data_IF_203539382292
#
_entry.id   IF_203539382292
#
_cell.length_a   1.000
_cell.length_b   1.000
_cell.length_c   1.000
_cell.angle_alpha   90.00
_cell.angle_beta   90.00
_cell.angle_gamma   90.00
#
_symmetry.space_group_name_H-M   'P 1'
#
loop_
_entity.id
_entity.type
_entity.pdbx_description
1 polymer ?
#
# COMPACT_ATOMS: atom_id res chain seq x y z
N UNK A 1 23.25 8.54 19.66
CA UNK A 1 22.42 8.39 18.74
C UNK A 1 22.48 6.12 18.59
N UNK A 2 23.71 6.18 18.59
CA UNK A 2 23.41 4.50 17.92
C UNK A 2 23.29 3.67 18.91
N UNK A 3 23.73 3.99 20.23
CA UNK A 3 23.57 3.38 21.80
C UNK A 3 21.82 3.27 22.08
N UNK A 4 21.29 4.31 21.96
CA UNK A 4 19.93 4.74 22.06
C UNK A 4 19.11 3.71 21.14
N UNK A 5 18.82 3.75 19.45
CA UNK A 5 18.58 2.66 18.51
C UNK A 5 18.89 1.23 18.88
N UNK A 6 20.42 0.66 19.74
CA UNK A 6 21.01 -0.29 19.40
C UNK A 6 19.39 -0.85 21.15
N UNK A 7 19.24 0.07 22.14
CA UNK A 7 18.36 -0.63 22.85
C UNK A 7 16.98 -0.81 22.31
N UNK A 8 16.50 0.12 21.32
CA UNK A 8 15.59 0.12 20.57
C UNK A 8 15.42 -1.42 20.07
N UNK A 9 16.35 -1.64 19.22
CA UNK A 9 16.73 -2.81 18.43
C UNK A 9 16.25 -4.10 19.41
N UNK A 10 16.85 -4.48 20.93
CA UNK A 10 16.51 -5.35 21.46
C UNK A 10 15.54 -5.21 21.96
N UNK A 11 14.50 -4.56 22.31
CA UNK A 11 13.07 -4.87 22.04
C UNK A 11 11.98 -5.20 21.08
N UNK A 12 12.80 -4.77 20.03
CA UNK A 12 12.18 -5.28 18.58
C UNK A 12 12.73 -6.81 18.26
N UNK A 13 13.97 -7.16 18.43
CA UNK A 13 14.14 -8.87 18.20
C UNK A 13 13.39 -9.57 19.16
N UNK A 14 13.48 -9.00 20.38
CA UNK A 14 12.80 -9.76 21.54
C UNK A 14 10.86 -9.81 21.04
N UNK A 15 10.92 -9.11 20.16
CA UNK A 15 8.74 -8.81 19.74
C UNK A 15 7.85 -8.39 20.45
N UNK A 16 8.33 -7.34 20.74
CA UNK A 16 7.69 -6.66 21.74
C UNK A 16 6.27 -6.05 21.26
N UNK A 17 4.97 -6.61 21.67
CA UNK A 17 4.25 -6.06 20.76
C UNK A 17 3.20 -4.30 21.06
N UNK A 18 3.68 -4.29 22.30
CA UNK A 18 3.28 -3.19 23.11
C UNK A 18 4.12 -1.82 22.70
N UNK A 19 3.10 -0.84 22.92
CA UNK A 19 3.95 0.47 22.85
C UNK A 19 4.72 1.18 23.86
N UNK A 20 4.42 0.77 25.01
CA UNK A 20 4.88 1.12 26.13
C UNK A 20 6.29 0.69 26.46
N UNK A 21 7.09 -0.27 25.76
CA UNK A 21 8.31 -0.47 26.25
C UNK A 21 8.96 0.43 25.73
N UNK A 22 8.51 0.66 23.79
CA UNK A 22 9.40 1.07 22.85
C UNK A 22 9.35 3.13 23.10
N UNK A 23 10.55 3.61 23.11
CA UNK A 23 11.03 5.22 23.36
C UNK A 23 11.42 5.69 22.11
N UNK A 24 10.62 6.72 21.71
CA UNK A 24 11.33 7.99 20.99
C UNK A 24 12.47 8.54 21.58
N UNK A 25 13.49 8.60 21.56
CA UNK A 25 14.83 9.43 21.85
C UNK A 25 15.47 10.49 21.34
N UNK A 26 14.92 11.99 21.99
CA UNK A 26 15.42 13.32 21.45
C UNK A 26 16.38 13.84 21.92
N UNK A 27 17.50 14.20 21.40
CA UNK A 27 18.91 15.02 22.62
C UNK A 27 18.87 16.09 22.01
N UNK A 28 19.71 17.26 22.71
CA UNK A 28 20.31 18.24 22.60
C UNK A 28 21.39 18.24 23.29
N UNK A 29 22.48 18.24 22.64
CA UNK A 29 23.92 18.32 23.25
C UNK A 29 24.78 19.49 23.67
N UNK A 30 24.15 21.12 23.26
CA UNK A 30 24.38 21.94 23.39
C UNK A 30 23.80 22.55 24.78
N UNK A 31 22.33 22.06 24.85
CA UNK A 31 21.82 21.87 25.92
C UNK A 31 21.79 20.84 26.12
N UNK A 32 22.18 20.57 27.35
CA UNK A 32 22.38 18.31 28.00
C UNK A 32 20.91 18.15 28.19
N UNK A 33 20.10 18.23 27.12
CA UNK A 33 18.89 18.07 26.80
C UNK A 33 18.53 16.46 26.60
N UNK A 34 18.02 15.55 27.57
CA UNK A 34 17.76 13.97 26.83
C UNK A 34 16.08 14.14 27.22
N UNK A 35 15.14 13.85 26.23
CA UNK A 35 13.75 13.54 26.81
C UNK A 35 13.61 12.33 25.46
N UNK A 36 12.51 11.46 26.08
CA UNK A 36 12.11 10.42 25.79
C UNK A 36 10.32 10.17 25.56
N UNK A 37 10.10 9.94 24.44
CA UNK A 37 8.04 9.91 24.20
C UNK A 37 7.74 8.73 24.30
N UNK A 38 6.77 7.87 24.33
CA UNK A 38 6.32 7.05 23.77
C UNK A 38 5.98 7.22 22.05
N UNK A 39 6.16 6.05 21.00
CA UNK A 39 5.71 6.02 19.59
C UNK A 39 4.04 6.14 19.39
N UNK A 40 3.58 7.12 19.15
CA UNK A 40 1.86 6.92 18.71
C UNK A 40 1.60 5.98 17.95
N UNK A 41 0.24 5.34 18.14
CA UNK A 41 -0.08 4.14 17.87
C UNK A 41 -0.21 4.89 16.18
N UNK A 42 -0.46 3.51 15.39
CA UNK A 42 -0.57 4.00 14.47
C UNK A 42 -2.38 4.25 13.78
N UNK A 43 -2.27 5.32 13.19
CA UNK A 43 -4.27 5.67 13.20
C UNK A 43 -4.61 4.98 12.35
N UNK A 44 -6.03 4.88 13.12
CA UNK A 44 -7.08 3.85 12.42
C UNK A 44 -7.68 4.83 11.59
N UNK A 45 -8.10 4.18 10.67
CA UNK A 45 -8.72 4.65 9.43
C UNK A 45 -10.18 3.63 9.49
N UNK A 46 -11.46 3.97 9.35
CA UNK A 46 -12.81 3.43 8.84
C UNK A 46 -12.98 3.55 7.24
N UNK A 47 -13.77 2.65 7.02
CA UNK A 47 -14.24 2.99 5.62
C UNK A 47 -15.51 1.91 5.75
N UNK A 48 -17.06 2.15 6.03
CA UNK A 48 -17.73 1.56 5.89
C UNK A 48 -18.23 1.51 7.58
N UNK A 49 -18.01 -0.58 8.23
CA UNK A 49 -17.81 -1.02 9.04
C UNK A 49 -16.19 -1.99 8.76
N UNK A 50 -14.92 -1.74 8.37
CA UNK A 50 -14.06 -2.41 8.23
C UNK A 50 -13.30 -0.96 8.56
N UNK A 51 -12.45 -1.25 9.63
CA UNK A 51 -11.13 -0.98 10.01
C UNK A 51 -9.62 -1.33 9.86
N UNK A 52 -9.05 0.02 9.40
CA UNK A 52 -7.68 -0.44 8.36
C UNK A 52 -6.64 0.43 9.15
N UNK A 53 -5.54 0.29 8.69
CA UNK A 53 -4.27 1.02 9.14
C UNK A 53 -3.27 1.30 8.26
N UNK A 54 -2.04 1.94 8.13
CA UNK A 54 -1.35 2.44 7.20
C UNK A 54 -0.07 1.27 6.77
N UNK A 55 -0.69 0.12 7.99
CA UNK A 55 0.24 -1.23 7.70
C UNK A 55 -0.49 -2.33 6.79
N UNK A 56 -1.57 -2.08 6.84
CA UNK A 56 -2.86 -3.25 6.09
C UNK A 56 -2.65 -3.04 4.57
N UNK A 57 -3.00 -4.02 4.16
CA UNK A 57 -2.76 -4.34 2.92
C UNK A 57 -3.89 -5.33 2.07
N UNK A 58 -4.69 -4.59 0.90
CA UNK A 58 -5.40 -5.99 -0.14
C UNK A 58 -4.03 -6.58 -0.86
N UNK A 59 -4.70 -7.91 -0.30
CA UNK A 59 -3.80 -8.93 -0.78
C UNK A 59 -4.79 -9.76 -2.36
N UNK A 60 -4.07 -9.30 -3.38
CA UNK A 60 -5.10 -9.61 -4.79
C UNK A 60 -4.28 -10.72 -5.15
N UNK A 61 -4.60 -11.60 -5.76
CA UNK A 61 -4.25 -12.61 -6.74
C UNK A 61 -3.97 -12.35 -7.87
N UNK A 62 -2.87 -12.33 -8.81
CA UNK A 62 -2.65 -12.14 -10.37
C UNK A 62 -3.13 -13.00 -11.22
N UNK A 63 -2.91 -13.85 -10.86
CA UNK A 63 -3.41 -15.33 -11.48
C UNK A 63 -5.01 -15.78 -11.39
N UNK A 64 -5.87 -15.97 -11.84
CA UNK A 64 -7.14 -16.71 -11.96
C UNK A 64 -7.07 -18.59 -11.35
N UNK A 65 -7.64 -18.93 -11.23
CA UNK A 65 -8.00 -20.15 -10.92
C UNK A 65 -7.97 -21.22 -12.62
N UNK A 66 -8.22 -20.05 -13.49
CA UNK A 66 -8.27 -20.42 -14.56
C UNK A 66 -6.77 -20.13 -15.52
N UNK A 67 -5.78 -20.18 -15.01
CA UNK A 67 -4.49 -19.37 -15.01
C UNK A 67 -4.16 -18.39 -15.96
N UNK A 68 -5.12 -17.27 -16.15
CA UNK A 68 -5.37 -16.60 -16.96
C UNK A 68 -5.26 -15.37 -16.34
N UNK A 69 -4.43 -14.27 -16.43
CA UNK A 69 -4.41 -12.82 -15.67
C UNK A 69 -5.29 -12.33 -15.43
N UNK A 70 -5.90 -11.50 -14.41
CA UNK A 70 -6.98 -10.97 -14.03
C UNK A 70 -6.65 -9.49 -14.89
N UNK A 71 -7.45 -9.19 -15.51
CA UNK A 71 -8.02 -7.70 -16.59
C UNK A 71 -8.69 -6.67 -15.15
N UNK A 72 -8.64 -5.58 -15.83
CA UNK A 72 -8.96 -3.83 -15.19
C UNK A 72 -10.66 -4.50 -14.70
N UNK A 73 -11.26 -4.73 -15.76
CA UNK A 73 -12.74 -5.05 -15.02
C UNK A 73 -12.97 -5.84 -13.95
N UNK A 74 -11.91 -6.94 -14.10
CA UNK A 74 -11.97 -8.04 -13.08
C UNK A 74 -11.50 -7.15 -11.76
N UNK A 75 -10.37 -6.77 -12.13
CA UNK A 75 -9.97 -5.97 -10.63
C UNK A 75 -11.07 -4.78 -10.07
N UNK A 76 -11.40 -4.33 -10.43
CA UNK A 76 -12.99 -3.05 -10.09
C UNK A 76 -13.80 -3.41 -9.64
N UNK A 77 -14.04 -4.67 -10.14
CA UNK A 77 -15.61 -5.47 -9.89
C UNK A 77 -15.42 -6.60 -8.38
N UNK A 78 -13.96 -6.87 -8.22
CA UNK A 78 -13.46 -7.53 -7.43
C UNK A 78 -13.83 -6.69 -5.98
N UNK A 79 -13.09 -5.86 -6.00
CA UNK A 79 -12.94 -4.73 -4.88
C UNK A 79 -14.58 -3.91 -4.79
N UNK A 80 -15.63 -3.96 -5.23
CA UNK A 80 -16.80 -3.58 -5.83
C UNK A 80 -17.99 -4.74 -4.97
N UNK A 81 -17.28 -5.99 -5.05
CA UNK A 81 -18.24 -7.05 -4.55
C UNK A 81 -18.03 -7.19 -3.53
N UNK A 82 -16.45 -7.44 -2.94
CA UNK A 82 -16.03 -8.32 -2.38
C UNK A 82 -15.88 -7.67 -1.09
N UNK A 83 -15.28 -6.40 -1.25
CA UNK A 83 -14.75 -5.06 -0.38
C UNK A 83 -16.05 -4.08 -0.07
N UNK A 84 -16.86 -4.01 -1.37
CA UNK A 84 -17.63 -3.31 -1.40
C UNK A 84 -17.33 -1.48 -1.77
N UNK A 85 -16.01 -1.65 -2.19
CA UNK A 85 -15.80 -0.44 -3.05
C UNK A 85 -15.27 -0.03 -4.10
N UNK A 86 -15.88 0.85 -4.68
CA UNK A 86 -15.92 1.78 -5.99
C UNK A 86 -14.21 2.20 -5.98
N UNK A 87 -13.67 2.04 -6.77
CA UNK A 87 -12.73 2.46 -7.55
C UNK A 87 -12.73 3.37 -8.08
N UNK A 88 -12.39 5.01 -7.98
CA UNK A 88 -12.54 5.94 -8.47
C UNK A 88 -11.01 6.48 -8.97
N UNK A 89 -10.22 6.28 -8.71
CA UNK A 89 -8.55 6.62 -9.24
C UNK A 89 -7.35 4.88 -8.62
N UNK A 90 -6.77 4.73 -9.60
CA UNK A 90 -6.09 3.86 -9.35
C UNK A 90 -4.56 4.68 -10.11
N UNK A 91 -3.71 4.28 -9.37
CA UNK A 91 -1.78 4.64 -9.93
C UNK A 91 -1.31 2.98 -9.19
N UNK A 92 -0.09 3.65 -10.00
CA UNK A 92 1.23 2.62 -9.50
C UNK A 92 2.43 4.30 -9.49
N UNK A 93 2.63 4.07 -8.29
CA UNK A 93 3.56 5.00 -7.97
C UNK A 93 2.76 6.72 -8.69
N UNK A 94 3.43 7.02 -9.58
CA UNK A 94 3.31 8.18 -10.27
C UNK A 94 2.56 7.96 -11.17
N UNK A 95 2.29 7.00 -11.72
CA UNK A 95 1.67 6.66 -12.92
C UNK A 95 0.50 6.31 -12.82
N UNK A 96 -0.70 7.17 -13.90
CA UNK A 96 -2.36 6.57 -12.98
C UNK A 96 -2.58 5.37 -14.24
N UNK A 97 -3.09 4.52 -13.91
CA UNK A 97 -3.78 3.40 -14.61
C UNK A 97 -5.71 3.83 -14.66
N UNK A 98 -6.04 4.28 -13.93
CA UNK A 98 -7.54 4.37 -14.21
C UNK A 98 -7.82 5.43 -13.56
N UNK A 99 -8.88 6.52 -13.52
CA UNK A 99 -9.08 7.33 -13.22
C UNK A 99 -10.98 7.95 -13.74
N UNK A 100 -11.93 7.91 -13.20
CA UNK A 100 -12.88 8.65 -13.33
C UNK A 100 -13.03 9.40 -14.30
N UNK A 101 -11.48 10.59 -14.41
CA UNK A 101 -11.75 11.54 -15.53
C UNK A 101 -11.27 11.07 -16.66
N UNK A 102 -10.84 9.75 -17.06
CA UNK A 102 -10.36 9.18 -18.37
C UNK A 102 -11.66 9.09 -19.36
N UNK A 103 -11.11 9.33 -20.51
CA UNK A 103 -12.52 9.16 -22.14
C UNK A 103 -12.78 8.08 -21.86
N UNK A 104 -14.05 7.92 -22.08
CA UNK A 104 -14.58 6.88 -21.41
C UNK A 104 -14.25 5.76 -22.87
N UNK A 105 -14.15 6.47 -24.09
CA UNK A 105 -13.82 5.39 -25.32
C UNK A 105 -11.72 5.08 -24.87
N UNK A 106 -11.50 5.26 -24.44
CA UNK A 106 -9.68 4.65 -23.59
C UNK A 106 -10.47 3.80 -22.48
N UNK A 107 -10.64 4.58 -21.45
CA UNK A 107 -11.68 3.25 -20.40
C UNK A 107 -11.81 2.10 -20.84
N UNK A 108 -12.69 2.25 -21.60
CA UNK A 108 -13.61 1.09 -21.76
C UNK A 108 -12.41 0.35 -23.15
N UNK A 109 -11.39 0.50 -24.06
CA UNK A 109 -10.69 -0.20 -23.94
C UNK A 109 -9.30 -1.04 -22.99
N UNK A 110 -9.26 -0.22 -22.49
CA UNK A 110 -8.40 -0.71 -21.28
C UNK A 110 -9.00 -1.57 -20.38
N UNK A 111 -10.27 -1.86 -19.99
CA UNK A 111 -11.24 -2.48 -19.17
C UNK A 111 -10.85 -4.05 -19.02
N UNK A 112 -10.74 -4.43 -20.86
CA UNK A 112 -10.37 -6.10 -21.47
C UNK A 112 -9.19 -6.59 -21.19
N UNK A 113 -8.31 -5.54 -21.18
CA UNK A 113 -6.92 -5.70 -21.13
C UNK A 113 -6.30 -6.43 -19.42
N UNK A 114 -5.18 -7.09 -19.56
CA UNK A 114 -4.96 -7.79 -18.93
C UNK A 114 -3.83 -6.31 -18.10
N UNK A 115 -3.75 -6.57 -16.34
CA UNK A 115 -3.50 -5.84 -15.58
C UNK A 115 -2.29 -5.39 -16.21
N UNK A 116 -1.09 -6.61 -15.99
CA UNK A 116 -0.08 -6.41 -16.24
C UNK A 116 0.39 -5.51 -17.78
N UNK A 117 -0.39 -5.39 -19.08
CA UNK A 117 -0.21 -4.65 -20.22
C UNK A 117 -0.39 -3.34 -20.03
N UNK A 118 -1.50 -3.03 -18.81
CA UNK A 118 -1.68 -1.89 -19.02
C UNK A 118 -0.81 -1.08 -18.11
N UNK A 119 -0.25 -1.95 -17.27
CA UNK A 119 1.06 -1.41 -16.56
C UNK A 119 2.24 -0.87 -17.63
N UNK A 120 3.05 -2.03 -18.42
CA UNK A 120 3.88 -2.11 -19.58
C UNK A 120 3.95 -0.79 -20.13
N UNK A 121 2.53 -0.34 -21.01
CA UNK A 121 1.92 0.50 -21.33
C UNK A 121 2.22 2.10 -20.65
N UNK A 122 1.35 2.05 -20.07
CA UNK A 122 1.61 3.29 -18.99
C UNK A 122 3.38 3.63 -18.56
N UNK A 123 4.12 2.76 -18.04
CA UNK A 123 5.50 2.88 -17.36
C UNK A 123 6.22 2.72 -18.94
N UNK A 124 5.66 2.35 -20.00
CA UNK A 124 6.38 2.17 -21.05
C UNK A 124 8.04 1.64 -20.98
N UNK A 125 7.71 0.63 -20.19
CA UNK A 125 8.93 -0.33 -19.52
C UNK A 125 7.95 -2.15 -19.51
N UNK A 126 9.01 -3.31 -19.97
CA UNK A 126 8.29 -4.00 -19.26
C UNK A 126 8.68 -4.28 -17.97
N UNK A 127 7.66 -4.88 -17.50
CA UNK A 127 7.95 -5.18 -15.99
C UNK A 127 9.52 -6.60 -15.83
N UNK A 128 9.88 -6.33 -14.90
CA UNK A 128 10.86 -6.95 -15.53
C UNK A 128 10.79 -8.42 -14.51
N UNK A 129 11.02 -9.67 -15.25
CA UNK A 129 10.92 -10.85 -14.23
C UNK A 129 11.03 -11.64 -13.14
N UNK A 130 11.46 -10.26 -11.90
CA UNK A 130 11.63 -10.53 -11.18
C UNK A 130 10.70 -9.80 -9.67
N UNK A 131 9.69 -9.27 -10.48
CA UNK A 131 9.02 -8.23 -10.07
C UNK A 131 7.56 -9.43 -9.47
N UNK A 132 7.55 -9.59 -8.44
CA UNK A 132 6.08 -10.17 -7.81
C UNK A 132 4.73 -9.97 -7.27
N UNK A 133 5.51 -8.49 -6.70
CA UNK A 133 3.95 -8.05 -6.39
C UNK A 133 4.29 -6.37 -6.77
N UNK A 134 3.12 -6.20 -7.11
CA UNK A 134 2.35 -4.10 -7.33
C UNK A 134 2.39 -3.66 -6.24
N UNK A 135 2.32 -2.59 -6.03
CA UNK A 135 1.84 -1.74 -4.65
C UNK A 135 1.02 -0.92 -5.83
N UNK A 136 -0.14 -0.80 -5.41
CA UNK A 136 -1.21 -0.24 -6.29
C UNK A 136 -1.50 1.17 -5.05
N UNK A 137 -1.94 2.11 -5.21
CA UNK A 137 -2.66 3.04 -4.71
C UNK A 137 -4.22 3.20 -5.22
N UNK A 138 -4.97 2.94 -4.37
CA UNK A 138 -6.49 3.17 -4.74
C UNK A 138 -6.81 4.73 -3.96
N UNK A 139 -7.83 5.32 -4.52
CA UNK A 139 -8.45 6.33 -3.90
C UNK A 139 -10.03 6.13 -4.86
N UNK A 140 -10.64 5.98 -3.36
CA UNK A 140 -12.43 5.45 -3.18
C UNK A 140 -13.12 6.78 -2.83
#
# INVERSE_FOLDING_TARGET
MVGLVCLELYKAVRGHQRLDPYKNGFRNLALPFFTFSEPLPAPCHQYYTWEWRLWDRFEVQRLQPNGVEMTLKQFLDYFKTEHKLEITRLSQGVSLLCSFFMPAAKLKEWLDQAMTEILCRVLKRKLGHRVRTLVLDESG
#
